data_IF_361657924126
#
_entry.id   IF_361657924126
#
_cell.length_a   1.000
_cell.length_b   1.000
_cell.length_c   1.000
_cell.angle_alpha   90.00
_cell.angle_beta   90.00
_cell.angle_gamma   90.00
#
_symmetry.space_group_name_H-M   'P 1'
#
loop_
_entity.id
_entity.type
_entity.pdbx_description
1 polymer ?
#
# COMPACT_ATOMS: atom_id res chain seq x y z
N UNK A 1 63.08 -51.40 -31.19
CA UNK A 1 63.72 -50.33 -30.74
C UNK A 1 63.25 -48.98 -30.83
N UNK A 2 62.68 -48.09 -30.12
CA UNK A 2 62.81 -46.52 -30.31
C UNK A 2 62.33 -45.58 -30.97
N UNK A 3 61.00 -45.04 -30.98
CA UNK A 3 61.34 -43.80 -30.26
C UNK A 3 60.01 -43.31 -30.25
N UNK A 4 59.56 -42.96 -28.82
CA UNK A 4 58.51 -41.73 -28.49
C UNK A 4 57.96 -40.18 -29.71
N UNK A 5 56.91 -40.14 -29.88
CA UNK A 5 56.73 -38.35 -29.63
C UNK A 5 55.48 -38.03 -29.42
N UNK A 6 54.95 -37.50 -28.45
CA UNK A 6 54.00 -37.56 -27.81
C UNK A 6 53.49 -36.17 -27.97
N UNK A 7 52.21 -35.84 -28.62
CA UNK A 7 52.06 -34.41 -28.80
C UNK A 7 50.68 -34.06 -27.93
N UNK A 8 51.54 -33.05 -27.09
CA UNK A 8 50.63 -32.68 -25.95
C UNK A 8 49.82 -31.40 -26.45
N UNK A 9 48.89 -31.18 -26.56
CA UNK A 9 47.84 -30.22 -27.20
C UNK A 9 48.00 -29.52 -25.64
N UNK A 10 47.87 -28.35 -25.45
CA UNK A 10 47.17 -27.43 -24.40
C UNK A 10 45.49 -26.95 -24.56
N UNK A 11 44.90 -27.96 -23.50
CA UNK A 11 43.54 -26.87 -23.69
C UNK A 11 43.52 -25.84 -23.04
N UNK A 12 43.19 -24.34 -23.70
CA UNK A 12 43.01 -23.38 -23.55
C UNK A 12 41.54 -23.11 -22.72
N UNK A 13 41.66 -23.15 -21.31
CA UNK A 13 40.71 -22.93 -20.41
C UNK A 13 40.55 -21.06 -20.41
N UNK A 14 39.51 -20.87 -21.42
CA UNK A 14 38.82 -19.55 -21.05
C UNK A 14 37.97 -19.26 -19.88
N UNK A 15 38.45 -18.50 -19.09
CA UNK A 15 37.85 -18.32 -18.10
C UNK A 15 36.50 -17.32 -18.50
N UNK A 16 35.46 -17.69 -18.11
CA UNK A 16 34.31 -16.53 -18.31
C UNK A 16 34.39 -15.61 -17.07
N UNK A 17 34.47 -14.22 -17.45
CA UNK A 17 34.12 -13.34 -15.96
C UNK A 17 32.76 -13.32 -15.96
N UNK A 18 32.61 -14.36 -14.94
CA UNK A 18 31.56 -13.63 -14.81
C UNK A 18 31.19 -12.25 -14.09
N UNK A 19 30.54 -11.44 -14.55
CA UNK A 19 30.15 -9.89 -14.59
C UNK A 19 29.11 -10.43 -13.04
N UNK A 20 30.18 -9.06 -12.18
CA UNK A 20 29.44 -9.53 -10.76
C UNK A 20 28.26 -8.55 -11.10
N UNK A 21 26.97 -9.21 -10.11
CA UNK A 21 25.82 -8.50 -10.33
C UNK A 21 26.24 -7.18 -9.47
N UNK A 22 25.91 -5.56 -10.77
CA UNK A 22 25.46 -5.06 -10.10
C UNK A 22 25.16 -4.37 -8.42
N UNK A 23 25.72 -3.67 -7.86
CA UNK A 23 24.84 -3.63 -6.44
C UNK A 23 23.68 -2.88 -6.82
N UNK A 24 22.83 -4.00 -6.25
CA UNK A 24 21.24 -3.10 -6.20
C UNK A 24 21.41 -2.38 -5.20
N UNK A 25 21.24 -0.85 -5.83
CA UNK A 25 20.89 0.07 -4.87
C UNK A 25 19.79 -0.12 -4.19
N UNK A 26 19.64 -0.05 -3.12
CA UNK A 26 18.78 0.31 -2.01
C UNK A 26 17.58 1.43 -2.41
N UNK A 27 17.40 1.73 -3.45
CA UNK A 27 16.58 2.39 -3.40
C UNK A 27 14.91 2.23 -3.26
N UNK A 28 14.02 3.06 -2.57
CA UNK A 28 13.10 3.02 -1.65
C UNK A 28 12.08 1.78 -2.62
N UNK A 29 11.85 0.99 -2.34
CA UNK A 29 11.46 -0.07 -3.14
C UNK A 29 9.73 0.19 -2.97
N UNK A 30 9.75 1.33 -3.95
CA UNK A 30 8.22 1.27 -4.41
C UNK A 30 7.91 0.46 -4.91
N UNK A 31 6.58 -0.56 -4.30
CA UNK A 31 6.20 -2.06 -4.60
C UNK A 31 5.67 -2.44 -5.78
N UNK A 32 5.03 -1.39 -6.61
CA UNK A 32 4.38 -0.94 -7.69
C UNK A 32 4.57 -0.18 -8.39
N UNK A 33 5.16 -0.10 -9.62
CA UNK A 33 5.09 1.39 -9.80
C UNK A 33 3.54 2.26 -10.50
N UNK A 34 2.72 1.53 -10.71
CA UNK A 34 1.35 1.74 -10.44
C UNK A 34 0.40 2.16 -9.75
N UNK A 35 1.16 1.85 -8.24
CA UNK A 35 0.21 1.31 -7.16
C UNK A 35 1.17 3.04 -6.68
N UNK A 36 0.40 3.93 -6.10
CA UNK A 36 0.96 5.43 -5.88
C UNK A 36 0.09 5.83 -5.18
N UNK A 37 0.33 7.15 -3.79
CA UNK A 37 -0.55 7.56 -3.25
C UNK A 37 -1.45 8.23 -3.87
N UNK A 38 -1.30 8.82 -5.30
CA UNK A 38 -2.34 9.48 -6.23
C UNK A 38 -4.00 8.57 -5.95
N UNK A 39 -5.00 8.95 -6.51
CA UNK A 39 -6.20 8.59 -6.68
C UNK A 39 -6.24 7.74 -7.92
N UNK A 40 -6.42 6.42 -7.88
CA UNK A 40 -7.27 6.01 -8.94
C UNK A 40 -8.16 4.97 -8.93
N UNK A 41 -8.80 5.27 -9.83
CA UNK A 41 -10.03 4.35 -10.12
C UNK A 41 -9.94 3.25 -10.88
N UNK A 42 -10.57 2.18 -10.39
CA UNK A 42 -10.48 1.12 -10.84
C UNK A 42 -11.45 1.25 -12.36
N UNK A 43 -11.59 2.21 -13.38
CA UNK A 43 -12.44 2.30 -14.72
C UNK A 43 -11.54 1.69 -15.47
N UNK A 44 -12.88 0.49 -16.09
CA UNK A 44 -12.29 0.16 -17.91
C UNK A 44 -11.98 1.41 -19.09
N UNK A 45 -10.73 0.87 -20.12
CA UNK A 45 -10.90 -0.01 -19.87
C UNK A 45 -8.70 -0.54 -19.56
N UNK A 46 -8.23 0.41 -18.92
CA UNK A 46 -7.32 0.54 -18.21
C UNK A 46 -7.42 -0.02 -17.21
N UNK A 47 -8.20 -0.69 -15.99
CA UNK A 47 -8.17 -1.13 -14.79
C UNK A 47 -9.94 -1.98 -15.02
N UNK A 48 -9.88 -2.47 -14.08
CA UNK A 48 -11.01 -3.68 -13.51
C UNK A 48 -12.10 -2.43 -12.70
N UNK A 49 -13.03 -2.11 -13.01
CA UNK A 49 -14.15 -2.43 -11.88
C UNK A 49 -14.88 -3.44 -11.14
N UNK A 50 -14.56 -2.57 -9.94
CA UNK A 50 -15.56 -4.23 -8.73
C UNK A 50 -16.71 -3.97 -8.60
N UNK A 51 -17.94 -3.43 -8.91
CA UNK A 51 -18.94 -3.66 -8.75
C UNK A 51 -19.51 -3.38 -7.82
N UNK A 52 -18.76 -2.55 -6.57
CA UNK A 52 -18.83 -2.50 -5.25
C UNK A 52 -20.46 -1.20 -5.46
N UNK A 53 -21.07 -1.83 -4.12
CA UNK A 53 -22.18 -0.68 -3.73
C UNK A 53 -21.50 0.34 -2.97
N UNK A 54 -22.48 1.66 -3.43
CA UNK A 54 -21.51 2.40 -2.27
C UNK A 54 -22.08 2.81 -1.24
N UNK A 55 -23.14 2.34 -0.51
CA UNK A 55 -23.55 2.28 0.28
C UNK A 55 -22.62 1.36 1.49
N UNK A 56 -22.20 0.47 0.43
CA UNK A 56 -21.24 -0.63 1.59
C UNK A 56 -19.65 -0.06 1.92
N UNK A 57 -19.20 0.50 0.87
CA UNK A 57 -18.21 1.60 1.16
C UNK A 57 -18.53 2.50 2.09
N UNK A 58 -19.56 3.42 2.20
CA UNK A 58 -19.73 3.91 2.94
C UNK A 58 -19.59 3.38 4.66
N UNK A 59 -20.71 2.71 4.89
CA UNK A 59 -20.90 2.13 5.77
C UNK A 59 -19.07 1.24 6.50
N UNK A 60 -18.16 0.58 5.67
CA UNK A 60 -17.04 0.89 5.97
C UNK A 60 -16.43 1.80 6.90
N UNK A 61 -16.40 3.23 5.53
CA UNK A 61 -15.79 3.89 6.48
C UNK A 61 -16.11 4.74 7.85
N UNK A 62 -17.75 4.67 7.61
CA UNK A 62 -18.23 4.83 8.98
C UNK A 62 -17.99 3.84 10.24
N UNK A 63 -17.94 2.76 10.37
CA UNK A 63 -17.28 1.94 10.76
C UNK A 63 -15.87 2.02 11.58
N UNK A 64 -15.05 2.41 10.59
CA UNK A 64 -13.60 2.63 10.96
C UNK A 64 -13.58 3.85 11.95
N UNK A 65 -14.17 4.79 11.07
CA UNK A 65 -14.19 6.28 12.04
C UNK A 65 -14.74 5.99 13.45
N UNK A 66 -15.87 5.34 13.86
CA UNK A 66 -16.66 5.17 14.93
C UNK A 66 -15.32 3.83 15.76
N UNK A 67 -14.68 2.95 15.42
CA UNK A 67 -13.59 2.16 15.71
C UNK A 67 -12.71 3.44 16.36
N UNK A 68 -11.98 3.85 15.62
CA UNK A 68 -10.96 4.74 15.94
C UNK A 68 -11.60 5.50 17.17
N UNK A 69 -12.86 6.67 17.21
CA UNK A 69 -13.44 7.08 17.94
C UNK A 69 -13.42 6.42 19.67
N UNK A 70 -13.30 4.85 19.34
CA UNK A 70 -13.21 4.38 20.70
C UNK A 70 -11.98 4.54 21.70
N UNK A 71 -10.88 4.85 21.67
CA UNK A 71 -10.39 5.76 22.60
C UNK A 71 -9.80 7.34 22.03
N UNK A 72 -9.81 7.80 23.29
CA UNK A 72 -9.87 9.36 23.50
C UNK A 72 -8.91 9.90 22.50
N UNK A 73 -8.00 9.26 22.18
CA UNK A 73 -6.51 9.91 21.57
C UNK A 73 -6.64 9.48 19.69
N UNK A 74 -8.23 8.49 19.69
CA UNK A 74 -8.15 7.56 17.98
C UNK A 74 -7.04 6.42 18.12
N UNK A 75 -7.68 5.14 17.50
CA UNK A 75 -6.93 4.22 17.55
C UNK A 75 -5.86 4.81 15.92
N UNK A 76 -4.65 4.16 16.33
CA UNK A 76 -3.82 3.79 15.24
C UNK A 76 -4.24 2.42 14.46
N UNK A 77 -3.59 2.78 13.38
CA UNK A 77 -3.49 1.41 12.24
C UNK A 77 -1.75 1.62 11.82
N UNK A 78 -1.12 0.65 12.24
CA UNK A 78 0.47 0.45 12.19
C UNK A 78 0.47 -0.43 11.28
N UNK A 79 1.32 -0.46 10.54
CA UNK A 79 2.42 -1.49 9.33
C UNK A 79 3.62 -1.12 9.44
N UNK A 80 4.85 -2.17 9.87
CA UNK A 80 5.95 -2.05 10.06
C UNK A 80 6.48 -2.62 8.59
N UNK A 81 7.67 -1.65 8.07
CA UNK A 81 8.82 -2.43 6.93
C UNK A 81 8.67 -3.67 7.09
N UNK A 82 9.44 -4.43 8.35
CA UNK A 82 9.77 -5.60 8.63
C UNK A 82 8.22 -6.49 8.55
N UNK A 83 6.62 -6.41 8.63
CA UNK A 83 6.34 -7.38 8.44
C UNK A 83 5.32 -7.68 7.01
N UNK A 84 5.85 -5.75 6.11
CA UNK A 84 5.41 -5.97 4.97
C UNK A 84 6.69 -5.87 3.79
N UNK A 85 7.55 -7.01 3.97
CA UNK A 85 8.98 -6.95 2.98
C UNK A 85 8.55 -6.99 1.75
N UNK A 86 7.50 -8.04 0.94
CA UNK A 86 6.51 -7.96 -0.23
C UNK A 86 5.37 -6.90 -0.26
N UNK A 87 5.20 -5.87 0.18
CA UNK A 87 4.01 -4.99 -0.09
C UNK A 87 3.04 -5.49 0.30
N UNK A 88 2.97 -5.65 1.77
CA UNK A 88 1.81 -6.42 2.57
C UNK A 88 0.81 -5.75 2.02
N UNK A 89 -0.39 -6.35 2.20
CA UNK A 89 -1.70 -5.85 2.10
C UNK A 89 -2.61 -6.63 3.19
N UNK A 90 -3.39 -5.65 4.13
CA UNK A 90 -4.04 -6.31 5.20
C UNK A 90 -5.68 -5.95 5.00
N UNK A 91 -6.72 -7.12 5.44
CA UNK A 91 -7.85 -6.45 5.62
C UNK A 91 -8.22 -5.40 6.51
N UNK A 92 -8.51 -4.13 6.07
CA UNK A 92 -8.96 -3.42 7.62
C UNK A 92 -10.57 -3.57 7.55
N UNK A 93 -11.36 -3.75 6.94
CA UNK A 93 -12.90 -3.86 6.75
C UNK A 93 -13.07 -4.78 5.66
N UNK A 94 -14.51 -5.34 5.80
CA UNK A 94 -15.37 -6.05 4.94
C UNK A 94 -16.98 -6.17 5.53
N UNK A 95 -17.47 -5.56 4.28
CA UNK A 95 -18.74 -5.24 4.46
C UNK A 95 -19.80 -5.58 2.80
N UNK A 96 -20.45 -5.98 2.93
CA UNK A 96 -21.72 -6.40 1.63
C UNK A 96 -20.82 -7.04 0.55
N UNK A 97 -21.13 -5.99 -0.36
CA UNK A 97 -19.78 -6.57 -2.07
C UNK A 97 -18.70 -5.66 -1.31
N UNK A 98 -18.40 -5.10 -0.46
CA UNK A 98 -16.97 -4.20 -0.68
C UNK A 98 -15.96 -4.87 0.80
N UNK A 99 -14.77 -4.65 0.36
CA UNK A 99 -13.25 -4.37 0.72
C UNK A 99 -12.42 -3.57 1.08
N UNK A 100 -12.12 -3.28 2.27
CA UNK A 100 -10.96 -1.93 2.30
C UNK A 100 -10.15 -3.14 2.85
N UNK A 101 -8.99 -2.76 2.24
CA UNK A 101 -7.40 -3.17 2.13
C UNK A 101 -6.85 -2.08 2.65
N UNK A 102 -5.65 -1.95 3.40
CA UNK A 102 -3.98 -1.38 3.25
C UNK A 102 -2.99 -2.07 3.00
N UNK A 103 -2.48 -1.20 2.04
CA UNK A 103 -1.42 -1.84 1.35
C UNK A 103 -0.39 -0.85 1.49
N UNK A 104 0.96 -1.67 2.37
CA UNK A 104 2.15 -0.98 2.03
C UNK A 104 3.45 -0.46 1.03
N UNK A 105 3.22 0.66 0.68
CA UNK A 105 3.84 1.36 -0.77
C UNK A 105 5.23 1.43 -0.32
N UNK A 106 5.53 1.82 0.52
CA UNK A 106 7.19 2.26 0.89
C UNK A 106 8.06 0.85 2.43
N UNK A 107 8.38 -0.27 1.78
CA UNK A 107 9.01 -1.24 2.62
C UNK A 107 10.20 -1.14 3.59
N UNK A 108 10.70 0.73 3.03
CA UNK A 108 11.86 1.14 3.94
C UNK A 108 11.45 1.78 5.60
N UNK A 109 9.81 1.95 5.65
CA UNK A 109 9.66 2.53 6.61
C UNK A 109 8.72 2.22 7.66
N UNK A 110 8.24 2.49 8.93
CA UNK A 110 7.19 1.79 9.27
C UNK A 110 6.17 3.18 9.41
N UNK A 111 4.97 2.41 9.17
CA UNK A 111 3.57 3.65 9.22
C UNK A 111 2.84 3.65 9.92
N UNK A 112 2.16 4.59 10.65
CA UNK A 112 1.07 4.89 11.28
C UNK A 112 0.32 5.99 11.29
N UNK A 113 -0.46 5.33 10.85
CA UNK A 113 -2.62 6.64 10.77
C UNK A 113 -3.92 6.26 11.42
N UNK A 114 -4.16 7.24 11.90
CA UNK A 114 -5.70 6.99 12.17
C UNK A 114 -6.38 6.27 11.56
N UNK A 115 -7.13 5.48 12.14
CA UNK A 115 -8.71 4.70 11.22
C UNK A 115 -9.65 5.82 10.61
N UNK A 116 -9.50 7.26 11.64
CA UNK A 116 -10.04 8.07 11.05
C UNK A 116 -9.73 8.61 9.84
N UNK A 117 -8.59 8.73 9.83
CA UNK A 117 -7.86 9.68 8.40
C UNK A 117 -8.01 8.23 7.17
N UNK A 118 -7.98 7.13 7.29
CA UNK A 118 -8.44 5.98 6.49
C UNK A 118 -9.90 6.18 6.09
N UNK A 119 -10.65 6.21 7.44
CA UNK A 119 -12.36 6.49 7.27
C UNK A 119 -12.35 7.83 6.34
N UNK A 120 -11.85 8.45 6.08
CA UNK A 120 -11.80 10.17 5.57
C UNK A 120 -11.41 10.18 4.07
N UNK A 121 -9.89 8.93 3.98
CA UNK A 121 -9.82 8.45 2.75
C UNK A 121 -10.89 8.00 1.94
N UNK A 122 -11.65 7.17 2.50
CA UNK A 122 -12.78 6.46 1.62
C UNK A 122 -13.80 7.72 1.31
N UNK A 123 -14.32 8.26 2.76
CA UNK A 123 -15.56 8.97 2.09
C UNK A 123 -15.72 10.36 2.26
N UNK A 124 -14.31 10.93 2.05
CA UNK A 124 -14.05 11.91 2.23
C UNK A 124 -14.25 13.13 3.63
N UNK A 125 -14.81 12.09 4.44
CA UNK A 125 -14.97 12.99 6.01
C UNK A 125 -16.78 13.49 6.12
N UNK A 126 -16.69 13.72 7.78
CA UNK A 126 -18.30 13.65 8.05
C UNK A 126 -18.63 15.18 7.27
N UNK A 127 -19.65 15.91 6.70
CA UNK A 127 -19.84 16.67 6.29
C UNK A 127 -19.11 17.03 5.09
N UNK A 128 -18.15 16.11 4.11
CA UNK A 128 -17.60 16.17 3.24
C UNK A 128 -18.35 16.90 2.08
N UNK A 129 -17.95 18.49 1.82
CA UNK A 129 -18.11 18.57 0.23
C UNK A 129 -18.03 18.01 -0.81
N UNK A 130 -18.85 18.37 -2.26
CA UNK A 130 -18.49 17.71 -3.57
C UNK A 130 -17.28 17.26 -3.90
N UNK A 131 -16.64 18.21 -3.80
CA UNK A 131 -15.25 18.20 -4.02
C UNK A 131 -14.13 17.51 -3.19
N UNK A 132 -14.44 17.49 -1.81
CA UNK A 132 -13.64 16.08 -0.84
C UNK A 132 -14.45 15.20 -1.23
N UNK A 133 -15.68 14.66 -1.46
CA UNK A 133 -16.15 13.45 -1.96
C UNK A 133 -15.09 12.73 -3.10
N UNK A 134 -15.48 13.72 -4.17
CA UNK A 134 -14.58 13.72 -5.24
C UNK A 134 -12.93 12.94 -5.30
N UNK A 135 -12.21 13.68 -4.24
CA UNK A 135 -11.15 13.31 -3.69
C UNK A 135 -11.16 12.38 -3.25
N UNK A 136 -11.97 11.49 -2.76
CA UNK A 136 -11.97 10.26 -2.27
C UNK A 136 -12.10 9.18 -2.99
N UNK A 137 -11.96 7.96 -1.92
CA UNK A 137 -12.29 6.80 -2.93
C UNK A 137 -14.00 6.67 -3.32
N UNK A 138 -14.78 7.12 -2.02
CA UNK A 138 -16.33 7.23 -2.28
C UNK A 138 -16.75 7.97 -3.71
N UNK A 139 -15.76 8.85 -4.30
CA UNK A 139 -15.55 9.49 -5.54
C UNK A 139 -15.41 8.59 -6.96
N UNK A 140 -15.27 7.59 -6.53
CA UNK A 140 -15.01 6.33 -7.33
C UNK A 140 -15.68 5.38 -7.72
N UNK A 141 -17.16 6.07 -7.13
CA UNK A 141 -18.19 5.09 -7.34
C UNK A 141 -18.39 3.70 -7.25
N UNK A 142 -18.81 2.74 -8.21
CA UNK A 142 -18.88 1.51 -7.89
C UNK A 142 -18.02 1.21 -8.51
N UNK A 143 -16.77 1.84 -9.03
CA UNK A 143 -15.69 0.78 -9.53
C UNK A 143 -14.41 0.75 -8.66
N UNK A 144 -14.81 1.12 -7.70
CA UNK A 144 -13.63 1.00 -6.56
C UNK A 144 -12.60 1.77 -7.14
N UNK A 145 -11.34 1.43 -6.12
CA UNK A 145 -10.13 2.46 -6.53
C UNK A 145 -8.90 1.97 -5.23
N UNK A 146 -8.06 2.91 -5.50
CA UNK A 146 -6.54 3.34 -4.52
C UNK A 146 -6.29 4.96 -4.05
N UNK A 147 -6.02 4.95 -3.00
CA UNK A 147 -5.63 6.27 -3.03
C UNK A 147 -4.82 6.13 -1.54
N UNK A 148 -3.75 7.09 -1.44
CA UNK A 148 -2.96 7.38 -0.05
C UNK A 148 -3.67 8.06 0.92
N UNK A 149 -3.55 7.57 1.61
CA UNK A 149 -4.20 7.70 3.34
C UNK A 149 -3.92 9.48 3.70
N UNK A 150 -5.58 10.02 3.46
CA UNK A 150 -5.48 11.32 3.81
C UNK A 150 -5.35 11.93 5.27
N UNK A 151 -4.03 12.26 5.76
CA UNK A 151 -3.81 12.39 7.05
C UNK A 151 -4.07 13.96 7.53
N UNK A 152 -4.77 13.78 8.45
CA UNK A 152 -5.09 14.84 8.90
C UNK A 152 -3.99 15.35 10.28
N UNK A 153 -2.79 15.85 9.59
CA UNK A 153 -0.96 16.15 10.12
C UNK A 153 -1.60 17.42 11.30
N UNK A 154 -2.50 17.91 11.53
CA UNK A 154 -2.99 19.28 12.57
C UNK A 154 -3.91 17.85 14.16
N UNK A 155 -3.95 16.83 13.83
CA UNK A 155 -4.59 15.78 14.66
C UNK A 155 -3.54 15.67 15.97
N UNK A 156 -3.77 16.12 17.44
CA UNK A 156 -2.69 15.87 18.26
C UNK A 156 -2.15 14.45 18.57
N UNK A 157 -2.75 13.95 17.92
CA UNK A 157 -2.09 12.79 18.42
C UNK A 157 -0.91 12.34 17.50
N UNK A 158 -0.71 13.03 16.55
CA UNK A 158 0.72 12.78 15.77
C UNK A 158 1.92 13.31 16.05
N UNK A 159 1.51 14.22 16.85
CA UNK A 159 2.58 14.73 18.01
C UNK A 159 2.67 14.56 19.44
N UNK A 160 1.97 13.60 20.12
CA UNK A 160 1.27 13.07 21.31
C UNK A 160 2.41 12.54 21.74
N UNK A 161 2.96 11.90 22.80
CA UNK A 161 3.53 10.52 23.01
C UNK A 161 3.01 9.68 22.80
N UNK A 162 1.68 9.00 22.42
CA UNK A 162 1.62 7.90 21.99
C UNK A 162 1.52 7.85 20.77
N UNK A 163 2.17 8.35 19.79
CA UNK A 163 2.62 7.93 18.96
C UNK A 163 3.16 6.95 18.77
N UNK A 164 3.74 6.01 18.19
CA UNK A 164 4.88 5.17 17.91
C UNK A 164 6.18 6.02 17.81
N UNK A 165 7.30 5.58 17.99
CA UNK A 165 8.71 6.34 17.65
C UNK A 165 8.81 5.75 16.52
N UNK A 166 9.39 6.17 16.00
CA UNK A 166 10.13 6.15 14.45
C UNK A 166 8.86 5.56 13.86
N UNK A 167 8.00 6.01 13.56
CA UNK A 167 6.71 5.74 12.73
C UNK A 167 6.67 6.92 11.73
N UNK A 168 6.26 6.71 10.36
CA UNK A 168 5.69 7.78 9.77
C UNK A 168 4.26 7.44 9.10
N UNK A 169 3.72 9.08 8.79
CA UNK A 169 2.85 8.82 8.05
C UNK A 169 1.95 8.60 7.05
N UNK A 170 3.28 8.52 5.71
CA UNK A 170 3.63 7.96 4.45
C UNK A 170 3.39 6.67 4.19
N UNK A 171 3.12 6.15 3.10
CA UNK A 171 3.66 4.66 2.77
C UNK A 171 2.22 3.67 2.71
N UNK A 172 1.58 3.99 2.81
CA UNK A 172 0.14 2.99 3.23
C UNK A 172 -0.80 4.10 2.60
N UNK A 173 -1.66 3.08 1.09
CA UNK A 173 -2.68 3.12 0.16
C UNK A 173 -3.93 2.85 0.63
N UNK A 174 -5.22 2.96 0.39
CA UNK A 174 -6.18 2.58 1.09
C UNK A 174 -6.71 2.03 -0.60
N UNK A 175 -7.21 0.29 -0.63
CA UNK A 175 -7.80 -0.28 -1.42
C UNK A 175 -9.43 -0.08 -1.75
N UNK A 176 -10.58 0.15 -2.01
CA UNK A 176 -11.88 -0.68 -2.28
C UNK A 176 -11.87 -1.77 -3.24
N UNK A 177 -12.34 -2.89 -3.00
CA UNK A 177 -12.45 -4.15 -3.89
C UNK A 177 -13.54 -4.67 -3.61
N UNK A 178 -13.82 -5.89 -4.58
CA UNK A 178 -14.96 -6.30 -4.43
C UNK A 178 -14.78 -7.37 -3.62
N UNK A 179 -15.83 -7.87 -2.77
CA UNK A 179 -15.84 -8.76 -1.39
C UNK A 179 -16.08 -10.29 -1.94
N UNK A 180 -16.67 -10.25 -3.49
CA UNK A 180 -16.80 -11.43 -3.91
C UNK A 180 -18.10 -12.68 -3.75
N UNK A 181 -18.60 -11.27 -2.88
CA UNK A 181 -20.03 -11.95 -2.01
C UNK A 181 -21.05 -11.74 -2.88
#
# INVERSE_FOLDING_TARGET
MLSNLINLVPMALFGGALAAPSPIDPAVRVCYATETPSQLCYTAPDNIPQDVLVEDVQFIASYLRSYGAQIRTGRLFNMAAADAPDCGEWLVYAHGTAQAFAKHINNTVNSSVLFADIATTIDGGVGASEAQIAASLLGCGTDGGSLGVLVNTANPTYSGSTYPAGYVTDGIIIKIVASGA
#
